data_IF_308935601924
#
_entry.id   IF_308935601924
#
_cell.length_a   1.000
_cell.length_b   1.000
_cell.length_c   1.000
_cell.angle_alpha   90.00
_cell.angle_beta   90.00
_cell.angle_gamma   90.00
#
_symmetry.space_group_name_H-M   'P 1'
#
loop_
_entity.id
_entity.type
_entity.pdbx_description
1 polymer ?
#
# COMPACT_ATOMS: atom_id res chain seq x y z
N UNK A 1 -27.64 -43.98 -3.18
CA UNK A 1 -26.85 -43.14 -2.22
C UNK A 1 -26.66 -41.64 -2.67
N UNK A 2 -27.60 -40.82 -2.04
CA UNK A 2 -27.57 -39.28 -2.83
C UNK A 2 -26.78 -38.71 -2.07
N UNK A 3 -25.42 -38.34 -2.70
CA UNK A 3 -24.71 -37.28 -1.53
C UNK A 3 -25.23 -36.13 -1.67
N UNK A 4 -25.32 -35.35 -0.17
CA UNK A 4 -25.93 -34.41 -0.26
C UNK A 4 -24.36 -33.46 -0.36
N UNK A 5 -24.03 -32.76 -1.31
CA UNK A 5 -23.35 -32.06 -1.23
C UNK A 5 -23.98 -30.44 -0.31
N UNK A 6 -24.03 -30.03 0.72
CA UNK A 6 -24.17 -29.21 1.26
C UNK A 6 -23.13 -28.46 1.32
N UNK A 7 -22.89 -27.53 -0.05
CA UNK A 7 -21.78 -26.25 0.35
C UNK A 7 -22.25 -25.07 1.31
N UNK A 8 -22.05 -25.11 2.62
CA UNK A 8 -22.07 -24.83 4.02
C UNK A 8 -21.49 -22.98 3.15
N UNK A 9 -22.63 -22.47 3.00
CA UNK A 9 -22.61 -21.21 2.63
C UNK A 9 -21.95 -20.39 4.08
N UNK A 10 -20.67 -19.99 4.26
CA UNK A 10 -19.94 -19.79 5.53
C UNK A 10 -20.85 -18.26 5.87
N UNK A 11 -21.00 -17.97 6.37
CA UNK A 11 -21.47 -16.61 6.99
C UNK A 11 -20.78 -15.12 6.38
N UNK A 12 -21.39 -14.20 5.78
CA UNK A 12 -20.68 -13.16 5.20
C UNK A 12 -20.19 -12.59 6.20
N UNK A 13 -19.00 -11.79 6.12
CA UNK A 13 -17.63 -11.36 6.70
C UNK A 13 -18.21 -10.00 7.48
N UNK A 14 -18.22 -9.90 8.59
CA UNK A 14 -18.92 -8.77 9.44
C UNK A 14 -18.12 -7.83 9.62
N UNK A 15 -16.83 -7.89 8.96
CA UNK A 15 -15.84 -6.82 9.18
C UNK A 15 -14.99 -6.54 7.50
N UNK A 16 -15.16 -5.39 7.10
CA UNK A 16 -14.48 -4.93 5.81
C UNK A 16 -13.47 -3.94 6.49
N UNK A 17 -12.06 -4.34 5.76
CA UNK A 17 -10.92 -3.82 5.80
C UNK A 17 -10.31 -2.99 4.70
N UNK A 18 -9.75 -2.00 4.30
CA UNK A 18 -9.18 -1.74 3.15
C UNK A 18 -7.94 -1.71 3.65
N UNK A 19 -6.76 -1.67 2.69
CA UNK A 19 -5.72 -1.01 2.87
C UNK A 19 -5.38 -1.22 1.63
N UNK A 20 -4.44 0.39 1.61
CA UNK A 20 -4.00 0.63 0.44
C UNK A 20 -2.76 0.57 0.77
N UNK A 21 -1.64 0.05 -0.24
CA UNK A 21 -0.47 -0.18 0.20
C UNK A 21 0.08 0.64 -1.10
N UNK A 22 0.48 2.27 -0.80
CA UNK A 22 0.87 2.66 -1.72
C UNK A 22 2.63 3.01 -1.66
N UNK A 23 3.19 3.74 -2.66
CA UNK A 23 4.54 3.60 -2.69
C UNK A 23 5.36 4.11 -1.92
N UNK A 24 4.62 5.57 -1.39
CA UNK A 24 5.54 6.51 -0.49
C UNK A 24 4.75 6.22 0.67
N UNK A 25 3.35 5.95 1.21
CA UNK A 25 2.87 5.52 2.28
C UNK A 25 1.77 4.95 2.03
N UNK A 26 1.35 4.14 3.19
CA UNK A 26 0.39 3.26 3.38
C UNK A 26 -0.65 3.25 4.65
N UNK A 27 -2.26 3.27 4.24
CA UNK A 27 -2.94 3.26 5.45
C UNK A 27 -4.23 2.09 5.29
N UNK A 28 -4.77 2.22 6.13
CA UNK A 28 -6.04 1.43 6.03
C UNK A 28 -7.17 2.16 6.81
N UNK A 29 -8.72 1.86 6.41
CA UNK A 29 -9.97 2.04 6.90
C UNK A 29 -11.02 1.01 6.95
N UNK A 30 -11.86 0.83 8.03
CA UNK A 30 -12.98 -0.37 8.26
C UNK A 30 -14.11 -0.18 8.04
N UNK A 31 -15.29 -0.79 8.26
CA UNK A 31 -16.47 -0.80 8.20
C UNK A 31 -17.13 -2.30 8.97
N UNK A 32 -17.64 -1.99 10.29
CA UNK A 32 -18.22 -3.01 10.69
C UNK A 32 -19.76 -3.15 9.94
N UNK A 33 -19.84 -4.39 9.04
CA UNK A 33 -21.21 -4.77 8.30
C UNK A 33 -22.71 -4.77 9.11
N UNK A 34 -23.38 -4.09 8.59
CA UNK A 34 -24.64 -4.18 9.41
C UNK A 34 -25.10 -3.36 10.40
N UNK A 35 -23.79 -2.57 10.62
CA UNK A 35 -24.28 -0.63 11.67
C UNK A 35 -24.16 0.16 10.62
N UNK A 36 -25.20 1.45 10.98
CA UNK A 36 -25.52 2.57 10.46
C UNK A 36 -24.12 3.19 10.27
N UNK A 37 -22.82 2.71 10.71
CA UNK A 37 -21.84 3.49 11.19
C UNK A 37 -20.99 4.42 9.45
N UNK A 38 -20.91 4.83 9.69
CA UNK A 38 -19.54 5.47 8.66
C UNK A 38 -18.15 4.99 8.47
N UNK A 39 -17.45 4.37 7.48
CA UNK A 39 -16.27 3.83 7.01
C UNK A 39 -15.03 5.02 7.77
N UNK A 40 -14.30 4.72 8.79
CA UNK A 40 -13.60 4.58 9.86
C UNK A 40 -11.89 4.45 9.36
N UNK A 41 -11.53 6.14 9.11
CA UNK A 41 -10.04 6.15 8.66
C UNK A 41 -9.30 6.41 9.70
N UNK A 42 -7.90 5.26 9.83
CA UNK A 42 -7.36 5.41 10.72
C UNK A 42 -5.77 5.90 10.42
N UNK A 43 -6.13 7.22 11.51
CA UNK A 43 -4.79 8.46 11.20
C UNK A 43 -3.76 8.46 12.40
N UNK A 44 -3.95 7.37 13.64
CA UNK A 44 -3.19 7.60 14.50
C UNK A 44 -2.17 6.50 14.79
N UNK A 45 -0.76 7.05 13.76
CA UNK A 45 0.14 5.77 13.45
C UNK A 45 1.01 6.04 14.10
N UNK A 46 2.16 4.77 14.99
CA UNK A 46 3.13 5.14 15.72
C UNK A 46 4.12 5.64 14.89
N UNK A 47 5.23 6.31 15.50
CA UNK A 47 6.52 7.43 15.32
C UNK A 47 5.98 8.21 14.23
N UNK A 48 4.72 8.59 14.44
CA UNK A 48 4.36 9.46 13.11
C UNK A 48 5.06 10.98 13.27
N UNK A 49 5.89 11.88 12.61
CA UNK A 49 6.70 12.94 12.88
C UNK A 49 5.31 14.19 13.17
N UNK A 50 6.07 14.89 14.32
CA UNK A 50 4.74 15.85 14.96
C UNK A 50 4.64 16.60 13.57
N UNK A 51 2.73 17.15 13.64
CA UNK A 51 2.23 18.17 12.43
C UNK A 51 2.40 17.05 11.62
N UNK A 52 2.30 15.79 10.90
CA UNK A 52 2.07 15.34 10.13
C UNK A 52 1.29 14.51 10.43
N UNK A 53 0.24 14.31 11.16
CA UNK A 53 -0.77 13.65 11.82
C UNK A 53 -1.73 13.13 10.08
N UNK A 54 -2.23 12.22 10.12
CA UNK A 54 -3.07 11.80 8.83
C UNK A 54 -2.95 10.55 8.67
N UNK A 55 -4.15 9.84 7.45
CA UNK A 55 -4.21 8.30 7.26
C UNK A 55 -3.30 7.85 7.11
N UNK A 56 -2.44 7.67 6.92
CA UNK A 56 -0.95 6.93 6.13
C UNK A 56 0.38 7.13 7.16
N UNK A 57 0.76 5.84 7.31
CA UNK A 57 2.02 5.70 7.45
C UNK A 57 3.14 5.50 6.46
N UNK A 58 4.44 5.58 6.29
CA UNK A 58 5.37 5.16 5.33
C UNK A 58 5.35 3.83 4.72
N UNK A 59 5.58 3.52 3.43
CA UNK A 59 5.91 2.49 2.83
C UNK A 59 7.37 2.08 2.76
N UNK A 60 7.85 1.95 4.26
CA UNK A 60 9.13 1.91 4.68
C UNK A 60 9.24 0.80 5.31
N UNK A 61 10.47 -0.37 5.04
CA UNK A 61 10.60 -1.19 5.91
C UNK A 61 12.28 -1.67 6.13
N UNK A 62 12.64 -1.93 7.71
CA UNK A 62 13.97 -1.47 7.89
C UNK A 62 14.24 -3.59 7.89
N UNK A 63 15.52 -3.82 7.60
CA UNK A 63 15.98 -5.02 7.58
C UNK A 63 17.47 -4.69 8.66
N UNK A 64 17.42 -5.71 9.29
CA UNK A 64 18.98 -6.25 9.86
C UNK A 64 19.35 -7.86 9.36
N UNK A 65 20.40 -7.67 8.46
CA UNK A 65 20.51 -8.61 7.86
C UNK A 65 18.95 -9.36 6.75
N UNK A 66 18.53 -10.06 7.22
CA UNK A 66 17.59 -10.77 6.06
C UNK A 66 15.98 -10.91 7.24
N UNK A 67 16.09 -10.60 8.21
CA UNK A 67 15.06 -10.06 9.46
C UNK A 67 14.80 -8.98 9.19
N UNK A 68 13.11 -8.30 9.02
CA UNK A 68 12.67 -7.42 9.26
C UNK A 68 12.63 -7.10 10.27
N UNK A 69 13.02 -5.88 11.24
CA UNK A 69 13.23 -5.24 12.23
C UNK A 69 11.65 -4.51 12.69
N UNK A 70 11.84 -3.67 11.60
CA UNK A 70 10.70 -2.42 11.40
C UNK A 70 10.19 -2.14 10.70
N UNK A 71 9.06 -1.32 10.51
CA UNK A 71 8.24 -0.80 9.26
C UNK A 71 7.67 0.49 9.81
N UNK A 72 6.93 1.17 8.28
CA UNK A 72 6.28 2.85 8.61
C UNK A 72 7.11 3.57 9.17
N UNK A 73 7.08 4.84 9.35
CA UNK A 73 7.42 5.76 10.47
C UNK A 73 8.48 4.85 11.50
N UNK A 74 8.07 4.32 12.09
CA UNK A 74 8.76 3.61 13.19
C UNK A 74 10.25 2.72 12.69
N UNK A 75 10.49 2.71 11.15
CA UNK A 75 11.32 2.03 10.57
C UNK A 75 12.39 3.22 10.43
N UNK A 76 12.10 4.40 9.36
CA UNK A 76 12.70 5.55 9.72
C UNK A 76 13.33 6.11 10.76
N UNK A 77 12.53 6.21 12.09
CA UNK A 77 12.97 6.86 13.43
C UNK A 77 13.95 5.44 13.90
N UNK A 78 13.78 4.16 13.87
CA UNK A 78 14.61 3.32 13.97
C UNK A 78 16.36 3.45 13.84
N UNK A 79 16.08 3.35 12.00
CA UNK A 79 17.75 4.10 11.51
C UNK A 79 17.85 5.24 11.95
N UNK A 80 17.25 6.18 12.31
CA UNK A 80 18.14 7.41 12.68
C UNK A 80 18.50 7.14 14.06
N UNK A 81 18.00 6.33 14.67
CA UNK A 81 18.37 6.06 16.20
C UNK A 81 19.54 5.29 16.43
N UNK A 82 19.97 4.32 15.15
CA UNK A 82 21.14 3.46 15.18
C UNK A 82 22.17 4.15 15.92
N UNK A 83 23.24 3.59 16.87
CA UNK A 83 24.51 4.40 17.07
C UNK A 83 25.39 4.30 15.72
N UNK A 84 26.52 5.15 15.95
CA UNK A 84 27.64 5.17 14.38
C UNK A 84 28.27 3.68 14.43
N UNK A 85 28.33 2.86 15.14
CA UNK A 85 29.16 1.77 14.91
C UNK A 85 28.03 0.94 14.14
N UNK A 86 26.44 0.91 14.67
CA UNK A 86 25.38 0.00 13.86
C UNK A 86 25.37 0.59 12.59
N UNK A 87 25.42 2.14 12.22
CA UNK A 87 25.30 2.82 11.07
C UNK A 87 26.25 2.17 10.11
N UNK A 88 27.82 2.00 10.56
CA UNK A 88 28.72 1.49 10.15
C UNK A 88 28.68 0.03 9.89
N UNK A 89 27.62 -0.81 10.49
CA UNK A 89 28.10 -2.03 10.08
C UNK A 89 27.62 -3.11 8.88
N UNK A 90 26.91 -2.48 8.10
CA UNK A 90 26.53 -2.35 6.74
C UNK A 90 25.62 -3.41 6.58
N UNK A 91 24.96 -3.64 8.21
CA UNK A 91 23.78 -5.03 8.61
C UNK A 91 22.64 -4.27 8.38
N UNK A 92 22.25 -2.99 8.35
CA UNK A 92 21.07 -2.83 8.45
C UNK A 92 20.74 -2.09 7.21
N UNK A 93 19.51 -2.19 6.37
CA UNK A 93 19.15 -2.03 5.10
C UNK A 93 17.36 -1.42 5.00
N UNK A 94 17.53 -0.06 4.89
CA UNK A 94 16.50 0.68 4.83
C UNK A 94 15.89 0.41 3.21
N UNK A 95 14.71 -0.63 3.32
CA UNK A 95 13.92 -0.27 2.04
C UNK A 95 12.62 0.33 1.63
N UNK A 96 12.61 1.38 0.55
CA UNK A 96 11.56 2.10 0.41
C UNK A 96 10.83 2.28 -0.73
N UNK A 97 10.25 1.99 -1.40
CA UNK A 97 9.33 2.35 -2.82
C UNK A 97 9.57 0.67 -3.47
N UNK A 98 9.00 0.05 -2.58
CA UNK A 98 9.47 -1.36 -2.71
C UNK A 98 8.29 -2.10 -3.59
N UNK A 99 6.91 -1.63 -3.37
CA UNK A 99 5.94 -1.48 -4.29
C UNK A 99 6.07 -1.31 -5.69
N UNK A 100 7.49 -0.39 -6.07
CA UNK A 100 7.65 -0.42 -7.78
C UNK A 100 8.32 -1.88 -7.61
N UNK A 101 9.14 -2.44 -7.31
CA UNK A 101 9.72 -3.85 -7.74
C UNK A 101 8.74 -4.58 -8.24
N UNK A 102 7.73 -4.54 -8.03
CA UNK A 102 6.75 -5.48 -8.69
C UNK A 102 6.41 -5.25 -10.26
N UNK A 103 6.18 -3.91 -11.05
CA UNK A 103 6.93 -3.52 -12.16
C UNK A 103 7.90 -2.62 -12.64
N UNK A 104 9.16 -2.70 -11.91
CA UNK A 104 10.56 -2.03 -12.86
C UNK A 104 11.28 -3.47 -12.08
N UNK A 105 12.08 -3.69 -13.27
CA UNK A 105 13.06 -4.74 -13.09
C UNK A 105 14.22 -4.12 -12.18
N UNK A 106 14.56 -2.82 -12.91
CA UNK A 106 15.69 -1.99 -12.27
C UNK A 106 15.31 -1.58 -10.52
N UNK A 107 14.07 -1.29 -10.25
CA UNK A 107 14.15 -1.67 -8.50
C UNK A 107 14.46 -2.60 -7.87
N UNK A 108 13.31 -4.02 -8.62
CA UNK A 108 13.80 -5.61 -8.23
C UNK A 108 15.05 -5.90 -7.81
N UNK A 109 16.28 -5.28 -8.97
CA UNK A 109 17.53 -5.65 -8.86
C UNK A 109 18.46 -5.05 -7.58
N UNK A 110 17.46 -3.44 -7.37
CA UNK A 110 18.21 -3.08 -5.80
C UNK A 110 18.34 -3.79 -4.99
N UNK A 111 17.43 -4.73 -4.45
CA UNK A 111 16.81 -5.47 -3.50
C UNK A 111 18.53 -6.37 -2.59
N UNK A 112 18.20 -6.20 -2.11
CA UNK A 112 19.67 -6.97 -1.44
C UNK A 112 19.68 -8.95 -1.92
N UNK A 113 20.69 -9.29 -1.32
CA UNK A 113 21.04 -10.61 -2.07
C UNK A 113 19.99 -11.31 -1.00
N UNK A 114 19.04 -12.39 -1.64
CA UNK A 114 17.93 -13.05 -1.64
C UNK A 114 16.77 -12.57 -0.58
N UNK A 115 16.43 -11.42 -0.96
CA UNK A 115 15.12 -10.79 -0.78
C UNK A 115 14.37 -10.64 -2.47
N UNK A 116 13.41 -11.23 -2.26
CA UNK A 116 12.44 -10.98 -3.42
C UNK A 116 11.47 -9.58 -3.06
N UNK A 117 11.02 -9.34 -4.46
CA UNK A 117 9.85 -8.11 -4.41
C UNK A 117 8.95 -8.65 -3.46
N UNK A 118 8.00 -10.07 -3.70
CA UNK A 118 7.13 -10.51 -3.05
C UNK A 118 7.63 -10.77 -1.56
N UNK A 119 8.34 -11.11 -1.21
CA UNK A 119 8.93 -11.08 0.14
C UNK A 119 8.92 -10.07 1.22
N UNK A 120 9.17 -9.14 0.69
CA UNK A 120 9.72 -7.41 1.00
C UNK A 120 8.06 -6.92 1.09
N UNK A 121 7.17 -7.07 0.40
CA UNK A 121 6.08 -6.79 0.38
C UNK A 121 4.83 -7.80 1.19
N UNK A 122 5.24 -9.05 1.29
CA UNK A 122 4.75 -9.84 2.94
C UNK A 122 5.74 -9.47 4.18
N UNK A 123 6.31 -8.93 4.14
CA UNK A 123 7.06 -8.94 5.43
C UNK A 123 6.57 -7.44 5.62
N UNK A 124 6.29 -6.69 4.84
CA UNK A 124 5.32 -5.36 5.09
C UNK A 124 3.78 -5.74 5.59
N UNK A 125 3.22 -6.33 4.99
CA UNK A 125 2.33 -6.92 4.99
C UNK A 125 1.63 -7.38 6.20
N UNK A 126 2.80 -8.16 6.58
CA UNK A 126 2.79 -8.94 8.14
C UNK A 126 2.76 -8.15 9.13
N UNK A 127 3.55 -7.32 9.76
CA UNK A 127 3.63 -5.81 10.36
C UNK A 127 1.88 -5.16 10.08
N UNK A 128 1.92 -4.64 9.26
CA UNK A 128 0.59 -3.85 8.97
C UNK A 128 -0.61 -4.57 9.49
N UNK A 129 -0.63 -5.85 8.82
CA UNK A 129 -1.74 -6.72 9.75
C UNK A 129 -1.42 -6.99 11.06
N UNK A 130 -0.51 -7.01 11.85
CA UNK A 130 -0.49 -7.09 13.32
C UNK A 130 -1.00 -6.23 14.24
N UNK A 131 -0.25 -4.64 13.57
CA UNK A 131 -0.89 -3.99 13.94
C UNK A 131 -2.11 -3.36 13.59
N UNK A 132 -2.96 -3.59 12.54
CA UNK A 132 -4.45 -3.56 11.89
C UNK A 132 -5.11 -4.22 13.35
N UNK A 133 -4.95 -6.13 13.10
CA UNK A 133 -5.52 -6.07 14.41
C UNK A 133 -5.39 -6.07 15.36
N UNK A 134 -4.39 -5.73 16.09
CA UNK A 134 -4.28 -4.95 17.15
C UNK A 134 -5.08 -3.33 17.54
N UNK A 135 -5.39 -2.65 16.80
CA UNK A 135 -5.98 -1.38 16.58
C UNK A 135 -7.57 -1.99 16.41
N UNK A 136 -7.81 -3.02 15.89
CA UNK A 136 -9.30 -3.61 15.73
C UNK A 136 -9.49 -4.23 16.86
N UNK A 137 -8.80 -5.14 17.53
CA UNK A 137 -9.55 -5.68 19.07
C UNK A 137 -9.71 -4.37 19.81
N UNK A 138 -9.13 -3.14 20.16
CA UNK A 138 -9.68 -2.16 20.65
C UNK A 138 -10.72 -1.76 20.21
N UNK A 139 -10.89 -1.41 18.79
CA UNK A 139 -12.18 -0.10 18.61
C UNK A 139 -13.30 -0.74 18.42
N UNK A 140 -13.37 -2.31 17.66
CA UNK A 140 -14.70 -3.12 17.70
C UNK A 140 -14.69 -4.17 18.64
N UNK A 141 -13.19 -4.50 19.42
CA UNK A 141 -13.77 -5.44 20.07
C UNK A 141 -12.46 -7.30 19.34
N UNK A 142 -11.98 -8.37 20.56
CA UNK A 142 -11.04 -9.01 19.68
C UNK A 142 -11.88 -10.13 19.64
N UNK A 143 -13.00 -10.32 19.48
CA UNK A 143 -14.14 -11.33 18.95
C UNK A 143 -14.61 -10.66 17.10
N UNK A 144 -14.75 -9.72 17.63
CA UNK A 144 -14.81 -9.08 15.64
C UNK A 144 -13.66 -8.85 15.11
N UNK A 145 -12.66 -8.86 15.79
CA UNK A 145 -10.89 -8.41 14.85
C UNK A 145 -10.30 -9.70 14.50
N UNK A 146 -11.15 -10.95 14.60
CA UNK A 146 -10.24 -12.03 14.03
C UNK A 146 -10.54 -11.97 12.60
N UNK A 147 -9.47 -12.58 12.20
CA UNK A 147 -9.36 -13.54 10.62
C UNK A 147 -10.78 -13.71 9.86
N UNK A 148 -11.38 -14.81 10.81
CA UNK A 148 -12.66 -15.44 9.65
C UNK A 148 -13.64 -14.31 9.30
N UNK A 149 -13.72 -13.38 10.38
CA UNK A 149 -14.39 -12.16 10.27
C UNK A 149 -14.20 -10.77 9.19
N UNK A 150 -13.22 -10.96 9.14
CA UNK A 150 -12.52 -9.67 7.93
C UNK A 150 -12.49 -10.07 6.24
N UNK A 151 -13.18 -9.11 5.61
CA UNK A 151 -12.94 -9.39 4.25
C UNK A 151 -12.06 -7.82 4.01
N UNK A 152 -10.92 -8.55 3.50
CA UNK A 152 -9.69 -7.98 3.18
C UNK A 152 -9.88 -7.44 1.89
N UNK A 153 -9.81 -5.60 1.97
CA UNK A 153 -9.68 -5.21 0.31
C UNK A 153 -8.61 -4.35 0.23
N UNK A 154 -7.75 -4.88 -0.55
CA UNK A 154 -6.16 -4.16 -1.05
C UNK A 154 -6.20 -3.59 -2.46
N UNK A 155 -6.11 -2.27 -2.24
CA UNK A 155 -5.89 -1.76 -3.66
C UNK A 155 -4.63 -1.68 -4.54
N UNK A 156 -4.47 -1.79 -5.82
CA UNK A 156 -3.55 -1.88 -6.75
C UNK A 156 -3.81 -0.88 -8.11
N UNK A 157 -2.45 -0.48 -8.39
CA UNK A 157 -2.70 0.26 -9.09
C UNK A 157 -3.08 -0.10 -10.74
N UNK A 158 -4.09 0.67 -11.54
CA UNK A 158 -4.75 0.24 -12.49
C UNK A 158 -4.22 -0.58 -13.88
N UNK A 159 -2.84 -0.07 -13.98
CA UNK A 159 -1.99 -0.45 -14.84
C UNK A 159 -0.60 -1.71 -14.72
N UNK A 160 -1.28 -2.36 -13.25
CA UNK A 160 -0.60 -3.74 -13.07
C UNK A 160 -1.16 -4.40 -14.19
N UNK A 161 -0.09 -5.81 -14.12
CA UNK A 161 -0.48 -6.62 -14.97
C UNK A 161 -1.15 -7.84 -14.27
N UNK A 162 -1.67 -9.07 -14.91
CA UNK A 162 -1.97 -9.80 -13.55
C UNK A 162 -1.25 -10.51 -13.34
N UNK A 163 0.01 -10.75 -13.61
CA UNK A 163 1.07 -11.15 -12.94
C UNK A 163 1.47 -10.20 -11.65
N UNK A 164 1.64 -8.90 -11.55
CA UNK A 164 1.72 -8.20 -10.40
C UNK A 164 0.23 -7.91 -9.32
N UNK A 165 -0.58 -8.13 -9.72
CA UNK A 165 -2.04 -8.68 -9.30
C UNK A 165 -1.78 -10.08 -8.49
N UNK A 166 -1.36 -11.21 -9.07
CA UNK A 166 -1.41 -12.44 -8.57
C UNK A 166 0.02 -12.61 -7.68
N UNK A 167 1.08 -11.57 -7.73
CA UNK A 167 2.28 -11.45 -6.53
C UNK A 167 1.41 -10.83 -5.04
N UNK A 168 1.15 -9.67 -5.82
CA UNK A 168 0.16 -9.50 -4.47
C UNK A 168 -0.65 -9.70 -3.73
N UNK A 169 -0.88 -11.06 -4.25
CA UNK A 169 -2.27 -11.89 -3.75
C UNK A 169 -1.14 -12.88 -2.99
N UNK A 170 -0.53 -13.78 -3.39
CA UNK A 170 0.65 -14.39 -3.05
C UNK A 170 0.99 -13.56 -1.58
N UNK A 171 1.46 -12.67 -1.45
CA UNK A 171 2.48 -11.54 -0.83
C UNK A 171 1.52 -11.71 0.68
N UNK A 172 0.14 -11.42 0.22
CA UNK A 172 -0.92 -11.59 0.89
C UNK A 172 -1.25 -12.83 1.74
N UNK A 173 -1.14 -13.97 1.08
CA UNK A 173 -1.06 -15.14 1.82
C UNK A 173 -0.08 -15.20 2.72
N UNK A 174 1.13 -15.00 2.43
CA UNK A 174 2.33 -15.15 2.81
C UNK A 174 2.41 -14.26 4.20
N UNK A 175 1.32 -12.79 3.92
CA UNK A 175 1.30 -12.01 5.09
C UNK A 175 0.40 -12.90 6.39
N UNK A 176 -0.16 -14.06 5.59
CA UNK A 176 -1.49 -13.95 6.40
C UNK A 176 -2.64 -12.91 6.51
N UNK A 177 -2.66 -12.18 5.77
CA UNK A 177 -4.66 -11.60 5.66
C UNK A 177 -5.53 -12.97 5.19
N UNK A 178 -4.88 -13.49 4.02
CA UNK A 178 -5.29 -14.65 4.00
C UNK A 178 -5.21 -16.29 3.66
N UNK A 179 -5.97 -17.01 3.52
CA UNK A 179 -5.25 -18.95 3.80
C UNK A 179 -4.78 -18.90 3.05
N UNK A 180 -4.72 -18.92 1.68
CA UNK A 180 -4.89 -19.94 0.32
C UNK A 180 -5.15 -18.42 -1.19
N UNK A 181 -4.61 -18.79 -2.12
CA UNK A 181 -4.67 -17.35 -2.89
C UNK A 181 -5.78 -17.83 -3.19
N UNK A 182 -7.30 -18.26 -3.66
CA UNK A 182 -8.01 -18.26 -4.20
C UNK A 182 -9.24 -17.59 -3.39
N UNK A 183 -8.69 -17.40 -1.64
CA UNK A 183 -9.52 -17.20 -0.90
C UNK A 183 -10.61 -16.02 -1.68
N UNK A 184 -11.42 -15.77 -0.77
CA UNK A 184 -12.95 -15.02 -1.25
C UNK A 184 -12.66 -13.99 -0.25
N UNK A 185 -11.94 -14.16 0.74
CA UNK A 185 -11.97 -12.95 2.12
C UNK A 185 -11.03 -11.93 1.56
N UNK A 186 -10.30 -11.59 0.13
CA UNK A 186 -9.49 -10.82 -0.22
C UNK A 186 -10.22 -10.60 -1.57
N UNK A 187 -10.29 -9.20 -1.80
CA UNK A 187 -10.77 -8.55 -3.25
C UNK A 187 -9.61 -7.77 -3.27
N UNK A 188 -9.34 -7.84 -4.37
CA UNK A 188 -8.07 -6.89 -5.00
C UNK A 188 -8.93 -5.87 -5.74
N UNK A 189 -8.89 -4.75 -5.80
CA UNK A 189 -9.59 -3.04 -6.02
C UNK A 189 -8.43 -2.77 -6.52
N UNK A 190 -9.09 -1.87 -8.26
CA UNK A 190 -8.06 -0.62 -8.42
C UNK A 190 -8.02 0.39 -7.84
N UNK A 191 -6.88 0.95 -7.66
CA UNK A 191 -7.08 2.53 -7.26
C UNK A 191 -7.76 3.56 -7.50
N UNK A 192 -8.13 3.63 -8.64
CA UNK A 192 -8.73 4.58 -9.70
C UNK A 192 -10.35 4.55 -9.21
N UNK A 193 -10.80 3.18 -9.34
CA UNK A 193 -11.85 2.41 -9.38
C UNK A 193 -12.62 3.08 -7.57
N UNK A 194 -11.61 2.70 -6.91
CA UNK A 194 -11.81 3.23 -5.17
C UNK A 194 -11.89 4.56 -5.31
N UNK A 195 -11.15 5.22 -5.74
CA UNK A 195 -11.00 6.75 -6.03
C UNK A 195 -12.61 7.35 -6.83
N UNK A 196 -12.67 7.05 -7.36
CA UNK A 196 -14.42 7.15 -8.49
C UNK A 196 -15.51 7.15 -7.84
N UNK A 197 -15.33 5.79 -6.89
CA UNK A 197 -16.66 5.33 -5.59
C UNK A 197 -16.63 6.39 -4.53
N UNK A 198 -15.18 6.74 -3.89
CA UNK A 198 -15.47 7.57 -2.63
C UNK A 198 -15.58 8.89 -3.11
N UNK A 199 -14.86 9.38 -4.63
CA UNK A 199 -15.65 10.70 -4.77
C UNK A 199 -16.66 11.37 -5.23
N UNK A 200 -17.56 10.04 -6.08
CA UNK A 200 -18.96 10.38 -6.42
C UNK A 200 -20.16 10.27 -5.00
N UNK A 201 -19.49 9.35 -4.23
CA UNK A 201 -20.19 9.28 -3.01
C UNK A 201 -19.94 10.69 -2.25
N UNK A 202 -18.85 11.48 -2.12
CA UNK A 202 -18.81 12.25 -0.87
C UNK A 202 -18.22 14.20 -1.44
N UNK A 203 -18.25 13.89 -3.03
CA UNK A 203 -17.53 15.50 -3.64
C UNK A 203 -18.22 15.65 -5.18
N UNK A 204 -18.62 14.54 -5.74
CA UNK A 204 -19.40 14.75 -7.26
C UNK A 204 -20.50 14.19 -6.83
N UNK A 205 -21.07 14.97 -8.34
CA UNK A 205 -22.79 14.36 -8.30
C UNK A 205 -22.82 12.88 -8.41
N UNK A 206 -23.98 13.21 -8.09
CA UNK A 206 -24.45 11.42 -8.43
C UNK A 206 -24.07 11.32 -10.23
N UNK A 207 -23.98 9.51 -10.24
CA UNK A 207 -23.65 9.24 -11.36
C UNK A 207 -25.03 9.32 -12.46
N UNK A 208 -25.03 9.56 -13.53
CA UNK A 208 -26.26 9.28 -14.71
C UNK A 208 -25.98 9.10 -15.74
N UNK A 209 -26.33 7.75 -16.14
CA UNK A 209 -25.97 7.17 -17.06
C UNK A 209 -25.97 7.76 -18.67
N UNK A 210 -24.80 7.82 -19.02
CA UNK A 210 -24.22 8.85 -20.28
C UNK A 210 -23.06 9.49 -20.07
N UNK A 211 -22.82 9.76 -18.51
CA UNK A 211 -21.81 10.36 -18.61
C UNK A 211 -20.33 9.28 -18.45
N UNK A 212 -19.17 10.15 -18.18
CA UNK A 212 -18.25 9.64 -18.12
C UNK A 212 -17.47 10.19 -16.62
N UNK A 213 -16.97 9.59 -16.62
CA UNK A 213 -15.48 9.74 -15.15
C UNK A 213 -14.24 9.59 -15.54
N UNK A 214 -13.38 10.48 -15.65
CA UNK A 214 -12.11 10.49 -15.70
C UNK A 214 -11.28 10.43 -14.11
N UNK A 215 -10.36 9.28 -14.16
CA UNK A 215 -9.47 9.31 -12.75
C UNK A 215 -8.28 9.78 -13.40
N UNK A 216 -7.61 10.72 -12.66
CA UNK A 216 -6.01 11.03 -12.90
C UNK A 216 -5.42 10.69 -11.45
N UNK A 217 -4.97 9.50 -11.23
CA UNK A 217 -4.32 9.07 -10.11
C UNK A 217 -3.08 9.35 -10.63
N UNK A 218 -1.91 10.65 -9.83
CA UNK A 218 -0.49 10.76 -9.51
C UNK A 218 0.02 10.47 -8.15
N UNK A 219 0.16 9.38 -8.36
CA UNK A 219 1.12 8.59 -6.83
C UNK A 219 2.23 8.76 -7.04
N UNK A 220 2.88 8.42 -6.29
CA UNK A 220 3.95 8.08 -5.77
C UNK A 220 4.95 7.02 -7.06
N UNK A 221 4.48 6.12 -7.30
CA UNK A 221 5.12 5.40 -7.79
C UNK A 221 4.45 5.37 -9.70
N UNK A 222 3.33 5.39 -9.93
CA UNK A 222 2.70 5.92 -11.09
C UNK A 222 2.03 7.05 -11.41
N UNK A 223 1.61 7.45 -12.30
CA UNK A 223 0.66 8.44 -12.93
C UNK A 223 -0.37 7.58 -13.59
N UNK A 224 -1.18 7.73 -13.09
CA UNK A 224 -2.08 6.49 -14.43
C UNK A 224 -3.81 7.54 -14.57
N UNK A 225 -4.21 7.25 -15.86
CA UNK A 225 -5.30 7.66 -16.37
C UNK A 225 -6.35 6.23 -16.13
N UNK A 226 -7.55 6.80 -16.33
CA UNK A 226 -8.14 5.79 -16.30
C UNK A 226 -9.86 6.43 -16.68
N UNK A 227 -10.49 5.94 -17.82
CA UNK A 227 -11.86 6.52 -18.12
C UNK A 227 -12.84 5.49 -17.81
N UNK A 228 -14.19 6.19 -17.06
CA UNK A 228 -15.21 5.17 -17.32
C UNK A 228 -16.55 5.21 -17.65
N UNK A 229 -17.52 4.92 -18.18
CA UNK A 229 -18.84 5.28 -18.65
C UNK A 229 -19.43 4.84 -17.75
N UNK A 230 -20.23 5.80 -17.38
CA UNK A 230 -21.52 5.37 -16.47
C UNK A 230 -22.81 4.61 -17.21
N UNK A 231 -22.84 3.65 -17.18
CA UNK A 231 -24.22 2.91 -17.91
C UNK A 231 -24.89 2.05 -17.11
N UNK A 232 -26.20 1.97 -17.53
CA UNK A 232 -27.11 1.96 -16.84
C UNK A 232 -27.59 -0.03 -16.84
N UNK A 233 -26.99 -0.56 -15.70
CA UNK A 233 -27.47 -1.72 -15.73
C UNK A 233 -28.30 -2.59 -14.71
N UNK A 234 -29.54 -3.06 -14.64
CA UNK A 234 -30.52 -3.53 -14.05
C UNK A 234 -31.44 -2.36 -13.12
N UNK A 235 -31.30 -1.33 -12.93
CA UNK A 235 -31.73 0.15 -12.70
C UNK A 235 -30.96 0.71 -11.78
N UNK A 236 -29.68 0.77 -11.87
CA UNK A 236 -28.62 1.17 -11.43
C UNK A 236 -27.50 1.71 -12.58
N UNK A 237 -26.72 3.21 -11.98
CA UNK A 237 -25.72 3.49 -12.90
C UNK A 237 -24.93 2.36 -12.24
N UNK A 238 -23.75 2.20 -13.06
CA UNK A 238 -22.85 1.63 -12.93
C UNK A 238 -21.43 1.98 -13.75
N UNK A 239 -20.30 2.33 -13.19
CA UNK A 239 -18.99 2.36 -13.93
C UNK A 239 -18.45 1.25 -14.62
N UNK A 240 -18.19 1.43 -15.89
CA UNK A 240 -17.56 0.28 -16.47
C UNK A 240 -16.53 1.36 -17.11
N UNK A 241 -15.07 0.42 -17.32
CA UNK A 241 -14.26 0.94 -18.11
C UNK A 241 -14.21 1.00 -19.49
N UNK A 242 -13.75 2.00 -19.62
CA UNK A 242 -14.49 2.74 -21.39
C UNK A 242 -13.45 2.56 -22.43
N UNK A 243 -11.84 2.49 -21.67
CA UNK A 243 -10.83 2.10 -22.41
C UNK A 243 -9.89 1.84 -21.85
N UNK A 244 -8.44 0.75 -22.03
CA UNK A 244 -7.79 0.23 -20.79
C UNK A 244 -7.13 1.40 -20.42
N UNK A 245 -7.04 1.49 -18.88
CA UNK A 245 -6.20 2.35 -18.22
C UNK A 245 -4.96 2.44 -19.00
N UNK A 246 -4.32 4.13 -18.87
CA UNK A 246 -3.16 4.03 -19.50
C UNK A 246 -2.45 5.09 -18.56
N UNK A 247 -1.17 4.29 -18.28
CA UNK A 247 -0.15 5.30 -17.20
C UNK A 247 1.46 5.11 -17.32
N UNK A 248 1.82 5.31 -16.77
CA UNK A 248 4.20 5.06 -16.50
C UNK A 248 4.15 5.11 -15.15
N UNK A 249 5.52 4.97 -14.99
CA UNK A 249 6.36 5.03 -14.03
C UNK A 249 7.18 6.04 -14.26
N UNK A 250 5.98 7.69 -13.52
CA UNK A 250 6.14 8.69 -13.19
C UNK A 250 6.10 9.51 -12.38
N UNK A 251 5.59 8.47 -11.22
CA UNK A 251 4.97 9.26 -9.89
C UNK A 251 6.16 10.09 -9.22
N UNK A 252 6.00 10.77 -7.74
CA UNK A 252 6.92 11.40 -7.40
C UNK A 252 8.38 11.15 -6.88
N UNK A 253 8.24 9.94 -6.85
CA UNK A 253 9.53 9.55 -6.68
C UNK A 253 10.30 9.35 -7.80
N UNK A 254 10.07 10.00 -8.79
CA UNK A 254 11.15 10.12 -9.95
C UNK A 254 11.18 11.45 -9.84
N UNK A 255 10.60 12.33 -9.59
CA UNK A 255 10.68 13.49 -9.27
C UNK A 255 11.82 13.80 -8.36
N UNK A 256 11.74 12.97 -7.09
CA UNK A 256 12.84 12.84 -6.06
C UNK A 256 13.94 12.83 -6.30
N UNK A 257 13.94 11.34 -6.95
CA UNK A 257 15.47 10.87 -7.76
C UNK A 257 16.03 11.91 -8.99
N UNK A 258 15.50 12.71 -9.83
CA UNK A 258 15.72 13.67 -10.31
C UNK A 258 16.16 15.11 -9.87
N UNK A 259 15.57 15.00 -8.84
CA UNK A 259 15.85 16.52 -7.10
C UNK A 259 17.49 15.82 -6.61
N UNK A 260 17.13 14.70 -6.67
CA UNK A 260 18.56 14.03 -5.90
C UNK A 260 20.26 14.41 -6.75
N UNK A 261 19.32 14.22 -8.01
CA UNK A 261 21.05 14.15 -9.26
C UNK A 261 21.19 15.78 -9.16
N UNK A 262 19.95 16.35 -9.50
CA UNK A 262 20.50 17.95 -9.34
C UNK A 262 20.99 18.34 -8.48
N UNK A 263 20.78 18.25 -6.90
CA UNK A 263 21.41 18.35 -5.73
C UNK A 263 23.10 18.03 -5.17
N UNK A 264 23.28 16.92 -6.11
CA UNK A 264 24.59 16.23 -6.29
C UNK A 264 25.35 16.55 -6.93
N UNK A 265 24.59 17.65 -8.30
CA UNK A 265 25.82 18.32 -9.26
C UNK A 265 25.65 19.62 -9.18
N UNK A 266 25.04 19.79 -8.19
CA UNK A 266 24.83 21.59 -7.62
C UNK A 266 26.15 21.60 -6.72
N UNK A 267 26.10 20.38 -5.32
CA UNK A 267 27.32 20.55 -4.62
C UNK A 267 28.26 19.92 -4.97
N UNK A 268 28.62 19.18 -5.96
CA UNK A 268 29.48 18.49 -6.17
C UNK A 268 29.42 16.95 -6.11
N UNK A 269 29.36 15.83 -7.05
CA UNK A 269 29.41 14.72 -6.90
C UNK A 269 29.99 14.48 -5.89
N UNK A 270 31.72 14.28 -5.81
CA UNK A 270 32.82 13.67 -4.37
C UNK A 270 32.14 14.44 -3.34
N UNK A 271 31.89 15.46 -3.23
CA UNK A 271 31.14 15.84 -1.70
C UNK A 271 29.97 15.18 -1.16
N UNK A 272 28.91 15.19 -2.44
CA UNK A 272 27.40 14.80 -2.01
C UNK A 272 27.46 12.71 -1.45
N UNK A 273 28.46 12.42 -2.90
CA UNK A 273 28.59 10.98 -2.29
C UNK A 273 29.27 10.31 -0.91
N UNK A 274 30.04 11.31 -0.66
CA UNK A 274 30.85 10.84 0.87
C UNK A 274 30.06 11.66 1.65
N UNK A 275 29.02 12.61 1.66
CA UNK A 275 28.17 13.26 2.79
C UNK A 275 27.07 11.74 2.80
N UNK A 276 26.67 11.37 1.41
CA UNK A 276 25.38 10.82 1.71
C UNK A 276 25.49 9.38 2.15
N UNK A 277 27.04 9.10 1.52
CA UNK A 277 27.31 7.55 2.35
C UNK A 277 27.67 7.67 3.82
N UNK A 278 28.01 8.67 3.98
CA UNK A 278 28.74 8.63 5.71
C UNK A 278 27.56 9.06 6.77
N UNK A 279 26.65 10.23 6.06
CA UNK A 279 25.11 10.37 7.06
C UNK A 279 24.07 10.28 6.21
N UNK A 280 23.93 9.14 6.14
CA UNK A 280 22.54 8.45 4.99
C UNK A 280 20.96 9.06 6.33
N UNK A 281 21.14 8.62 7.24
CA UNK A 281 20.17 9.79 8.34
C UNK A 281 19.51 11.09 7.94
N UNK A 282 21.25 11.85 7.35
CA UNK A 282 20.72 13.53 6.83
C UNK A 282 20.28 13.47 5.21
N UNK A 283 20.48 12.43 4.75
CA UNK A 283 20.25 12.47 2.98
C UNK A 283 18.76 12.45 3.60
N UNK A 284 18.12 11.09 4.36
CA UNK A 284 16.79 10.97 4.55
C UNK A 284 16.01 12.45 4.94
N UNK A 285 16.90 12.73 5.83
CA UNK A 285 16.02 14.54 6.18
C UNK A 285 16.17 15.54 4.95
N UNK A 286 16.73 15.15 4.02
CA UNK A 286 16.68 16.33 2.61
C UNK A 286 15.56 15.96 1.96
N UNK A 287 15.61 14.24 1.69
CA UNK A 287 14.65 14.04 0.80
C UNK A 287 13.44 13.93 1.16
N UNK A 288 13.11 14.08 2.78
CA UNK A 288 11.79 13.92 3.38
C UNK A 288 10.95 15.61 3.72
N UNK A 289 11.91 16.75 3.04
CA UNK A 289 11.27 17.97 3.01
C UNK A 289 10.85 18.13 2.19
#
# INVERSE_FOLDING_TARGET
>A
MATIDVAVKLAPRSLVVSLDLGTYGSGYAFKTMGSSGQVRMHEDWPDSPEGLKGPKTRSAILYKGRVPIAWGHTAIRTLLRLSPADQASGNYTMLTNFKLTLQDKRHAAKLPAGLSPEQVIADYLTFLRKYVLEQLAKEVGAAMARLENIQWCLTVPAIWSEGSKALMRTAAVRAGLIRTADSEALTIILEPEAAALHALEHQAPPLVPGMSVMVLDVGGGTADVTVHNCEERGGRCVLAESTRAMGGLCGSVFVDNNFRELYREAVGAAAFDAWSSQYPASLQQVMEK
#
